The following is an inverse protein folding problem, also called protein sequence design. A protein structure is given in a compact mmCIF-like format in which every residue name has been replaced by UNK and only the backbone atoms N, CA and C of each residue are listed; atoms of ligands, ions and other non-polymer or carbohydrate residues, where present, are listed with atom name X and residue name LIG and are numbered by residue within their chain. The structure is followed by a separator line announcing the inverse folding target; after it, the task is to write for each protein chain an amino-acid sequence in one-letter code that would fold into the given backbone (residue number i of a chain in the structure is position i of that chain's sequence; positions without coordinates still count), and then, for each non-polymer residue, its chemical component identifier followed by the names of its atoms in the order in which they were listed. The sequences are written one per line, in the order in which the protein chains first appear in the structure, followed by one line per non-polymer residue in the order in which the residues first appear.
data_IF_107206390291
#
_entry.id   IF_107206390291
#
_cell.length_a   1.000
_cell.length_b   1.000
_cell.length_c   1.000
_cell.angle_alpha   90.00
_cell.angle_beta   90.00
_cell.angle_gamma   90.00
#
_symmetry.space_group_name_H-M   'P 1'
#
loop_
_entity.id
_entity.type
_entity.pdbx_description
1 polymer ?
#
# COMPACT_ATOMS: atom_id res chain seq x y z
N UNK A 1 23.93 -7.58 -26.44
CA UNK A 1 22.59 -6.71 -26.75
C UNK A 1 21.44 -6.94 -26.44
N UNK A 2 21.73 -5.64 -24.94
CA UNK A 2 20.63 -5.70 -24.33
C UNK A 2 20.20 -4.41 -24.35
N UNK A 3 18.67 -3.87 -24.92
CA UNK A 3 18.81 -2.23 -25.14
C UNK A 3 17.21 -2.41 -23.94
N UNK A 4 17.76 -1.57 -22.98
CA UNK A 4 16.90 -1.53 -21.95
C UNK A 4 16.43 0.13 -21.89
N UNK A 5 15.30 0.29 -22.83
CA UNK A 5 14.91 1.26 -22.75
C UNK A 5 13.26 1.54 -22.72
N UNK A 6 13.18 2.35 -21.00
CA UNK A 6 12.52 3.84 -21.08
C UNK A 6 12.13 3.93 -19.59
N UNK A 7 12.83 4.48 -19.01
CA UNK A 7 12.14 5.07 -17.48
C UNK A 7 11.57 6.62 -18.10
N UNK A 8 10.56 6.41 -17.89
CA UNK A 8 9.66 7.57 -18.07
C UNK A 8 8.08 7.49 -16.51
N UNK A 9 8.74 8.01 -16.19
CA UNK A 9 7.28 8.95 -15.17
C UNK A 9 7.62 8.64 -13.96
N UNK A 10 8.34 9.34 -12.83
CA UNK A 10 8.16 8.91 -11.21
C UNK A 10 7.13 9.80 -10.98
N UNK A 11 6.27 9.01 -10.16
CA UNK A 11 5.40 9.72 -8.57
C UNK A 11 4.60 9.15 -7.91
N UNK A 12 4.76 8.03 -6.72
CA UNK A 12 3.98 7.80 -6.03
C UNK A 12 2.01 7.45 -6.68
N UNK A 13 2.06 6.11 -6.67
CA UNK A 13 0.93 5.43 -5.45
C UNK A 13 1.54 4.51 -4.54
N UNK A 14 2.36 4.53 -4.08
CA UNK A 14 3.63 3.20 -3.91
C UNK A 14 3.18 2.13 -4.95
N UNK A 15 4.14 2.37 -6.09
CA UNK A 15 4.40 0.86 -7.13
C UNK A 15 3.18 -0.15 -7.43
N UNK A 16 2.32 0.43 -8.25
CA UNK A 16 1.48 -0.07 -9.07
C UNK A 16 1.11 -1.82 -8.98
N UNK A 17 2.46 -2.63 -9.24
CA UNK A 17 2.84 -3.76 -8.58
C UNK A 17 4.44 -3.81 -8.15
N UNK A 18 4.37 -4.51 -7.31
CA UNK A 18 6.15 -4.71 -7.00
C UNK A 18 5.94 -6.01 -5.90
N UNK A 19 6.12 -6.96 -6.09
CA UNK A 19 6.01 -8.01 -4.92
C UNK A 19 7.77 -7.84 -4.24
N UNK A 20 9.04 -7.43 -4.61
CA UNK A 20 10.00 -6.74 -4.02
C UNK A 20 10.16 -5.82 -3.28
N UNK A 21 9.15 -5.10 -3.06
CA UNK A 21 9.17 -3.94 -2.36
C UNK A 21 8.36 -4.37 -0.96
N UNK A 22 7.33 -5.03 -1.09
CA UNK A 22 6.49 -5.80 -0.12
C UNK A 22 7.07 -7.10 0.75
N UNK A 23 7.93 -7.74 0.20
CA UNK A 23 8.71 -8.93 0.42
C UNK A 23 9.94 -8.08 1.22
N UNK A 24 10.61 -7.16 1.11
CA UNK A 24 11.34 -6.13 2.08
C UNK A 24 10.98 -5.01 3.00
N UNK A 25 9.55 -5.06 3.73
CA UNK A 25 8.81 -4.52 4.36
C UNK A 25 9.33 -3.09 4.22
N UNK A 26 8.81 -2.33 3.78
CA UNK A 26 8.42 -1.21 2.73
C UNK A 26 6.94 -0.58 4.00
N UNK A 27 7.17 0.76 4.48
CA UNK A 27 5.52 1.25 4.85
C UNK A 27 6.02 2.74 4.44
N UNK A 28 5.12 2.70 3.21
CA UNK A 28 4.69 3.81 2.49
C UNK A 28 4.03 5.27 3.24
N UNK A 29 4.89 6.05 3.34
CA UNK A 29 4.02 7.37 3.93
C UNK A 29 4.87 8.60 3.37
N UNK A 30 4.27 9.53 3.15
CA UNK A 30 4.42 10.81 2.04
C UNK A 30 3.74 12.30 3.18
N UNK A 31 4.59 13.16 2.83
CA UNK A 31 4.26 15.00 3.20
C UNK A 31 4.77 15.49 2.15
N UNK A 32 3.87 16.48 1.77
CA UNK A 32 3.79 17.36 0.75
C UNK A 32 4.00 18.87 0.87
N UNK A 33 4.51 20.06 1.03
CA UNK A 33 4.34 21.53 1.16
C UNK A 33 4.72 21.99 -0.61
N UNK A 34 3.66 22.94 -0.52
CA UNK A 34 3.32 23.52 -1.99
C UNK A 34 4.33 24.66 -2.33
N UNK A 35 5.33 25.10 -0.92
CA UNK A 35 6.25 25.90 -1.30
C UNK A 35 7.30 25.66 -1.95
N UNK A 36 7.28 24.33 -2.57
CA UNK A 36 8.81 23.69 -3.57
C UNK A 36 8.28 22.29 -3.75
N UNK A 37 7.15 22.01 -3.89
CA UNK A 37 6.84 21.05 -3.83
C UNK A 37 7.25 19.21 -3.38
N UNK A 38 8.33 19.39 -2.27
CA UNK A 38 8.78 18.26 -1.91
C UNK A 38 7.82 17.22 -0.97
N UNK A 39 8.04 16.01 -1.67
CA UNK A 39 7.67 15.12 -1.16
C UNK A 39 8.53 14.56 -0.08
N UNK A 40 7.98 14.26 1.20
CA UNK A 40 8.64 13.93 2.55
C UNK A 40 8.78 11.78 2.41
N UNK A 41 9.18 11.21 1.37
CA UNK A 41 8.88 9.77 1.58
C UNK A 41 9.53 9.02 2.93
N UNK A 42 8.93 8.62 4.04
CA UNK A 42 9.93 7.81 5.36
C UNK A 42 9.99 6.64 4.72
N UNK A 43 11.18 6.48 5.56
CA UNK A 43 11.37 4.46 5.01
C UNK A 43 11.97 3.90 6.16
N UNK A 44 11.42 2.76 6.66
CA UNK A 44 12.01 2.52 8.10
C UNK A 44 13.30 2.01 7.90
N UNK A 45 13.91 1.74 6.45
CA UNK A 45 15.75 0.79 6.65
C UNK A 45 16.01 1.84 5.66
N UNK A 46 17.38 2.11 6.10
CA UNK A 46 18.31 2.77 5.34
C UNK A 46 18.39 2.21 4.36
N UNK A 47 19.15 1.05 4.20
CA UNK A 47 18.93 -0.08 2.66
C UNK A 47 18.08 0.06 2.01
N UNK A 48 17.00 0.62 1.96
CA UNK A 48 15.69 0.81 1.05
C UNK A 48 15.77 1.98 0.63
N UNK A 49 16.08 2.93 0.84
CA UNK A 49 16.70 4.59 1.08
C UNK A 49 17.59 4.47 -0.43
N UNK A 50 18.51 4.22 -0.04
CA UNK A 50 19.59 3.56 -1.06
C UNK A 50 19.23 2.80 -2.46
N UNK A 51 18.19 2.89 -2.42
CA UNK A 51 17.67 2.21 -3.72
C UNK A 51 16.95 3.38 -4.39
N UNK A 52 16.40 4.13 -4.04
CA UNK A 52 15.71 5.02 -4.52
C UNK A 52 16.47 5.81 -5.52
N UNK A 53 15.90 6.11 -6.45
CA UNK A 53 16.42 7.38 -7.31
C UNK A 53 16.37 8.59 -7.06
N UNK A 54 17.74 9.46 -7.09
CA UNK A 54 17.85 10.55 -6.88
C UNK A 54 16.65 11.81 -7.76
N UNK A 55 15.45 12.68 -6.68
CA UNK A 55 14.96 13.37 -7.58
C UNK A 55 15.27 14.79 -6.74
N UNK A 56 15.36 15.75 -7.75
CA UNK A 56 15.78 16.85 -6.72
C UNK A 56 14.16 18.11 -5.87
N UNK A 57 13.04 17.06 -6.42
CA UNK A 57 12.09 17.34 -5.84
C UNK A 57 11.14 16.60 -4.97
N UNK A 58 11.89 15.12 -4.47
CA UNK A 58 11.51 14.57 -3.66
C UNK A 58 12.46 14.16 -2.46
N UNK A 59 12.32 14.91 -1.25
CA UNK A 59 13.37 14.88 -0.25
C UNK A 59 13.04 13.47 0.39
N UNK A 60 13.25 12.22 0.28
CA UNK A 60 13.58 11.12 0.90
C UNK A 60 14.48 11.26 2.64
N UNK A 61 13.94 10.85 3.74
CA UNK A 61 14.32 10.67 4.81
C UNK A 61 13.61 9.24 5.41
N UNK A 62 14.91 9.06 6.07
CA UNK A 62 15.02 7.39 6.45
C UNK A 62 14.93 8.26 8.25
N UNK A 63 13.61 8.41 8.76
CA UNK A 63 12.64 8.43 9.85
C UNK A 63 11.28 7.83 10.25
N UNK A 64 11.12 8.48 11.53
CA UNK A 64 9.45 7.58 11.85
C UNK A 64 8.48 8.39 11.58
N UNK A 65 7.52 7.75 11.13
CA UNK A 65 6.12 9.04 11.24
C UNK A 65 5.89 9.43 12.62
N UNK A 66 6.15 9.12 13.98
CA UNK A 66 5.97 9.88 15.28
C UNK A 66 7.25 10.71 15.32
N UNK A 67 8.28 10.99 14.32
CA UNK A 67 9.07 12.07 14.48
C UNK A 67 9.83 12.64 13.36
N UNK A 68 9.60 13.21 12.49
CA UNK A 68 9.33 13.54 11.11
C UNK A 68 10.84 14.43 10.63
N UNK A 69 11.09 14.91 12.10
CA UNK A 69 12.40 16.45 11.97
C UNK A 69 11.63 17.35 11.22
N UNK A 70 10.67 16.83 10.60
CA UNK A 70 9.72 18.24 9.98
C UNK A 70 9.88 19.76 10.98
N UNK A 71 10.13 20.91 10.41
CA UNK A 71 9.59 22.28 11.47
C UNK A 71 8.09 22.08 11.21
N UNK A 72 7.30 22.59 13.12
CA UNK A 72 5.93 22.80 12.85
C UNK A 72 5.27 23.48 11.48
N UNK A 73 3.83 23.66 11.40
CA UNK A 73 2.62 24.24 10.61
C UNK A 73 3.78 23.94 9.02
N UNK A 74 4.16 23.24 8.55
CA UNK A 74 5.22 23.42 7.25
C UNK A 74 4.36 22.26 6.07
N UNK A 75 3.69 21.51 6.70
CA UNK A 75 3.31 20.45 5.58
C UNK A 75 1.53 20.82 5.28
N UNK A 76 1.38 20.85 4.07
CA UNK A 76 0.23 21.44 3.46
C UNK A 76 -0.73 19.66 3.27
N UNK A 77 -0.47 18.52 3.42
CA UNK A 77 -0.56 17.65 2.83
C UNK A 77 0.16 16.34 3.48
N UNK A 78 -0.89 15.42 4.22
CA UNK A 78 -0.05 13.73 5.00
C UNK A 78 -0.95 13.51 3.90
N UNK A 79 -0.16 12.10 3.31
CA UNK A 79 -0.25 10.56 2.43
C UNK A 79 0.14 9.31 3.55
N UNK A 80 -0.77 8.60 3.79
CA UNK A 80 -0.49 7.21 4.35
C UNK A 80 -1.05 6.40 3.18
N UNK A 81 -0.13 5.37 2.42
CA UNK A 81 -0.62 4.46 1.79
C UNK A 81 0.06 3.06 1.93
N UNK A 82 -1.31 2.44 2.80
CA UNK A 82 -1.63 1.33 3.26
C UNK A 82 -0.59 0.52 4.63
N UNK A 83 -0.11 2.03 4.99
CA UNK A 83 0.84 1.82 6.34
C UNK A 83 0.03 2.25 7.52
N UNK A 84 -1.14 2.77 7.49
CA UNK A 84 -1.76 3.14 9.00
C UNK A 84 -1.84 2.71 10.00
N UNK A 85 -1.82 1.33 9.84
CA UNK A 85 -2.24 -0.08 10.94
C UNK A 85 -0.97 -0.10 11.40
N UNK A 86 0.18 0.41 11.12
CA UNK A 86 1.44 0.10 11.53
C UNK A 86 2.01 0.67 12.58
N UNK A 87 1.49 1.58 12.06
CA UNK A 87 1.77 3.12 13.55
C UNK A 87 1.22 3.26 14.74
N UNK A 88 2.28 3.92 15.72
CA UNK A 88 1.76 4.08 16.72
C UNK A 88 1.33 5.60 16.65
N UNK A 89 -0.26 4.94 16.71
CA UNK A 89 -1.36 6.27 16.16
C UNK A 89 -1.02 7.26 17.01
N UNK A 90 -1.33 7.37 18.15
CA UNK A 90 -0.70 8.15 19.22
C UNK A 90 0.26 9.80 18.63
N UNK A 91 0.91 8.90 18.83
CA UNK A 91 2.31 9.07 18.39
C UNK A 91 2.58 10.08 17.24
N UNK A 92 2.17 9.26 16.15
CA UNK A 92 1.67 9.86 14.71
C UNK A 92 0.90 11.07 14.47
N UNK A 93 -0.58 10.99 15.52
CA UNK A 93 -1.11 12.34 15.40
C UNK A 93 -0.78 13.23 16.15
N UNK A 94 0.02 12.97 17.09
CA UNK A 94 0.83 14.44 17.31
C UNK A 94 1.73 15.00 16.77
N UNK A 95 2.34 14.01 15.74
CA UNK A 95 3.66 14.62 14.94
C UNK A 95 3.09 15.29 13.62
N UNK A 96 1.75 14.78 13.53
CA UNK A 96 0.94 14.99 12.31
C UNK A 96 0.10 16.13 12.31
N UNK A 97 -0.69 16.29 13.86
CA UNK A 97 -0.91 18.44 14.42
C UNK A 97 -0.32 18.85 14.11
N UNK A 98 1.08 18.45 14.51
CA UNK A 98 2.31 19.48 14.72
C UNK A 98 2.86 20.23 13.70
N UNK A 99 3.17 19.38 12.33
CA UNK A 99 3.60 19.42 11.06
C UNK A 99 3.07 19.98 10.21
N UNK A 100 1.24 19.97 10.33
CA UNK A 100 0.54 20.19 9.03
C UNK A 100 -0.17 21.69 9.72
N UNK A 101 -0.26 22.45 8.26
CA UNK A 101 -0.43 23.65 8.38
C UNK A 101 -2.19 24.28 9.19
N UNK A 102 -2.52 24.87 9.35
CA UNK A 102 -4.05 25.16 9.53
C UNK A 102 -4.55 25.04 8.17
N UNK A 103 -5.93 24.26 8.33
CA UNK A 103 -6.51 23.73 7.56
C UNK A 103 -5.95 22.38 6.36
N UNK A 104 -4.57 21.96 7.31
CA UNK A 104 -3.93 21.23 6.09
C UNK A 104 -4.60 19.94 6.32
N UNK A 105 -4.06 18.81 5.23
CA UNK A 105 -5.06 17.92 5.04
C UNK A 105 -3.70 16.66 5.26
N UNK A 106 -5.06 15.35 5.66
CA UNK A 106 -4.41 14.09 6.29
C UNK A 106 -5.13 12.96 5.04
N UNK A 107 -4.39 12.52 4.69
CA UNK A 107 -5.09 11.50 3.50
C UNK A 107 -4.50 10.38 3.87
N UNK A 108 -5.36 8.81 4.44
CA UNK A 108 -5.16 7.64 4.43
C UNK A 108 -6.01 6.61 3.70
N UNK A 109 -5.18 5.92 2.81
CA UNK A 109 -5.84 4.76 2.05
C UNK A 109 -5.34 3.54 2.06
N UNK A 110 -5.84 2.84 1.99
CA UNK A 110 -5.76 1.15 1.83
C UNK A 110 -6.62 0.24 0.96
N UNK A 111 -6.15 -0.37 0.36
CA UNK A 111 -6.78 -2.06 -0.47
C UNK A 111 -6.93 -2.87 -0.08
N UNK A 112 -8.22 -3.15 -0.24
CA UNK A 112 -8.72 -4.78 0.13
C UNK A 112 -8.89 -6.19 -0.41
N UNK A 113 -9.02 -6.80 -0.74
CA UNK A 113 -9.15 -8.04 -1.65
C UNK A 113 -9.45 -7.80 -2.81
N UNK A 114 -8.68 -8.47 -3.89
CA UNK A 114 -8.47 -7.89 -5.12
C UNK A 114 -9.99 -8.84 -5.49
N UNK A 115 -10.63 -8.19 -6.81
CA UNK A 115 -11.98 -9.11 -7.43
C UNK A 115 -11.40 -8.95 -8.50
N UNK A 116 -11.56 -10.22 -9.06
CA UNK A 116 -10.56 -10.96 -10.70
C UNK A 116 -12.43 -10.65 -11.43
N UNK A 117 -11.82 -10.16 -12.63
CA UNK A 117 -13.00 -9.29 -13.56
C UNK A 117 -13.93 -10.95 -14.00
N UNK A 118 -13.56 -12.32 -14.19
CA UNK A 118 -13.89 -13.61 -14.67
C UNK A 118 -14.58 -13.94 -13.43
N UNK A 119 -16.04 -14.40 -13.15
CA UNK A 119 -16.34 -15.17 -12.04
C UNK A 119 -16.18 -16.22 -11.39
N UNK A 120 -15.54 -16.91 -12.62
CA UNK A 120 -15.48 -18.63 -12.27
C UNK A 120 -13.94 -18.73 -11.53
N UNK A 121 -12.88 -17.58 -12.03
CA UNK A 121 -11.78 -17.70 -11.26
C UNK A 121 -11.87 -16.52 -10.20
N UNK A 122 -12.47 -15.75 -9.99
CA UNK A 122 -12.65 -14.77 -9.06
C UNK A 122 -13.07 -15.77 -7.58
N UNK A 123 -14.12 -16.42 -8.21
CA UNK A 123 -14.59 -17.42 -6.97
C UNK A 123 -13.20 -18.40 -6.74
N UNK A 124 -12.64 -18.80 -7.79
CA UNK A 124 -11.25 -19.81 -7.47
C UNK A 124 -10.52 -19.17 -6.28
N UNK A 125 -10.48 -17.99 -6.83
CA UNK A 125 -9.38 -16.89 -5.90
C UNK A 125 -9.78 -16.29 -4.28
N UNK A 126 -11.18 -15.87 -4.61
CA UNK A 126 -11.72 -15.84 -3.02
C UNK A 126 -11.51 -17.19 -2.10
N UNK A 127 -12.01 -18.64 -3.04
CA UNK A 127 -11.89 -19.27 -2.44
C UNK A 127 -10.23 -19.85 -1.34
N UNK A 128 -9.20 -19.43 -2.61
CA UNK A 128 -8.11 -19.81 -2.04
C UNK A 128 -7.55 -18.63 -1.11
N UNK A 129 -7.94 -17.50 -1.06
CA UNK A 129 -7.72 -16.18 -0.31
C UNK A 129 -8.03 -16.10 1.57
N UNK A 130 -9.38 -17.19 1.30
CA UNK A 130 -10.34 -17.41 2.87
C UNK A 130 -9.99 -18.56 3.20
N UNK A 131 -9.88 -19.90 2.02
CA UNK A 131 -9.74 -20.93 3.33
C UNK A 131 -8.29 -21.37 2.48
N UNK A 132 -7.72 -21.15 1.51
CA UNK A 132 -6.52 -21.21 1.45
C UNK A 132 -5.12 -20.90 2.23
N UNK A 133 -5.02 -19.57 2.16
CA UNK A 133 -4.34 -19.19 3.39
C UNK A 133 -5.12 -17.99 4.40
N UNK A 134 -5.79 -18.18 4.41
CA UNK A 134 -6.79 -17.54 5.86
C UNK A 134 -6.43 -17.55 6.65
N UNK A 135 -6.20 -19.08 7.56
CA UNK A 135 -5.84 -19.05 8.59
C UNK A 135 -4.34 -18.23 9.28
N UNK A 136 -3.41 -17.84 7.91
CA UNK A 136 -1.83 -17.73 7.95
C UNK A 136 -1.87 -16.36 7.75
N UNK A 137 -3.13 -15.18 7.78
CA UNK A 137 -3.41 -13.60 7.90
C UNK A 137 -2.66 -13.21 9.19
N UNK A 138 -1.84 -11.94 9.13
CA UNK A 138 -1.55 -11.36 10.06
C UNK A 138 -3.14 -10.73 10.65
N UNK A 139 -3.62 -10.76 12.47
CA UNK A 139 -4.41 -9.80 12.65
C UNK A 139 -4.29 -8.66 12.38
N UNK A 140 -3.33 -7.63 11.91
CA UNK A 140 -3.29 -6.45 11.34
C UNK A 140 -3.74 -6.67 9.80
N UNK A 141 -4.24 -7.82 9.19
CA UNK A 141 -5.00 -7.39 8.01
C UNK A 141 -6.76 -7.07 8.03
N UNK A 142 -7.18 -7.24 9.49
CA UNK A 142 -8.56 -6.84 9.55
C UNK A 142 -8.33 -5.39 9.42
N UNK A 143 -7.54 -4.53 9.81
CA UNK A 143 -7.45 -2.94 10.03
C UNK A 143 -7.50 -3.01 8.45
N UNK A 144 -7.57 -3.14 7.35
CA UNK A 144 -7.44 -2.89 5.98
C UNK A 144 -8.35 -3.57 5.38
N UNK A 145 -9.07 -4.64 5.75
CA UNK A 145 -10.28 -5.58 4.98
C UNK A 145 -11.48 -4.12 5.82
N UNK A 146 -11.35 -3.69 6.90
CA UNK A 146 -12.61 -2.91 7.69
C UNK A 146 -12.23 -1.66 6.89
N UNK A 147 -10.95 -1.45 5.97
CA UNK A 147 -11.48 0.11 5.32
C UNK A 147 -11.02 0.74 6.37
N UNK A 148 -10.12 0.54 7.61
CA UNK A 148 -9.95 1.58 8.92
C UNK A 148 -10.65 2.12 9.62
N UNK A 149 -11.98 1.14 9.48
CA UNK A 149 -13.48 1.70 9.92
C UNK A 149 -13.26 2.23 11.84
N UNK A 150 -12.48 0.68 12.15
CA UNK A 150 -11.85 1.03 13.73
C UNK A 150 -10.82 1.71 14.41
N UNK A 151 -10.48 2.83 13.74
CA UNK A 151 -9.00 3.07 13.56
C UNK A 151 -9.47 4.42 14.22
N UNK A 152 -8.40 5.24 15.31
CA UNK A 152 -8.71 6.55 15.80
C UNK A 152 -8.56 7.42 14.23
N UNK A 153 -9.34 8.12 14.47
CA UNK A 153 -8.71 9.20 13.14
C UNK A 153 -9.35 10.57 14.17
N UNK A 154 -7.89 11.14 14.56
CA UNK A 154 -8.54 12.88 15.30
C UNK A 154 -8.30 14.26 14.69
N UNK A 155 -9.21 13.86 13.10
CA UNK A 155 -9.11 15.13 12.24
C UNK A 155 -10.92 15.18 11.99
N UNK A 156 -11.15 16.38 11.69
CA UNK A 156 -12.64 16.60 10.91
C UNK A 156 -12.37 16.40 9.58
N UNK A 157 -13.29 14.44 9.62
CA UNK A 157 -13.44 14.00 8.29
C UNK A 157 -14.17 14.47 7.53
N UNK A 158 -13.33 14.47 6.21
CA UNK A 158 -13.73 15.09 4.65
C UNK A 158 -14.97 13.84 4.19
N UNK A 159 -15.94 13.99 3.45
CA UNK A 159 -16.40 13.11 2.37
C UNK A 159 -15.40 12.52 1.13
N UNK A 160 -15.49 11.37 0.76
CA UNK A 160 -13.74 10.77 -0.15
C UNK A 160 -15.16 9.92 -1.30
N UNK A 161 -15.12 10.12 -2.25
CA UNK A 161 -15.55 9.11 -3.12
C UNK A 161 -15.31 8.05 -2.95
N UNK A 162 -15.93 6.68 -3.47
CA UNK A 162 -15.51 5.26 -3.61
C UNK A 162 -14.26 5.35 -4.66
N UNK A 163 -13.15 4.92 -4.51
CA UNK A 163 -11.95 4.37 -5.28
C UNK A 163 -11.55 3.13 -5.58
N UNK A 164 -11.13 2.78 -6.51
CA UNK A 164 -10.75 1.49 -7.35
C UNK A 164 -9.47 1.68 -8.14
N UNK A 165 -8.58 1.10 -7.58
CA UNK A 165 -7.37 0.70 -8.30
C UNK A 165 -7.75 -1.11 -8.88
N UNK A 166 -7.68 -0.58 -11.03
CA UNK A 166 -7.72 -1.54 -11.79
C UNK A 166 -6.77 -1.58 -12.77
N UNK A 167 -6.26 -2.88 -13.03
CA UNK A 167 -5.07 -3.40 -13.76
C UNK A 167 -5.44 -4.50 -15.09
N UNK A 168 -4.97 -4.98 -15.88
CA UNK A 168 -5.13 -5.84 -16.66
C UNK A 168 -4.07 -6.62 -16.69
N UNK A 169 -4.13 -7.97 -15.81
CA UNK A 169 -3.05 -8.87 -16.00
C UNK A 169 -2.95 -9.62 -16.56
N UNK A 170 -1.77 -10.55 -16.62
CA UNK A 170 -1.51 -11.88 -17.11
C UNK A 170 -1.70 -12.95 -15.98
N UNK A 171 -2.22 -14.39 -16.06
CA UNK A 171 -1.96 -15.21 -14.37
C UNK A 171 -0.52 -14.89 -14.34
N UNK A 172 0.52 -14.69 -14.57
CA UNK A 172 2.07 -14.90 -13.71
C UNK A 172 2.03 -13.60 -13.00
N UNK A 173 1.29 -12.27 -13.55
CA UNK A 173 1.86 -11.49 -12.63
C UNK A 173 0.51 -11.22 -11.21
N UNK A 174 -0.87 -11.76 -11.80
CA UNK A 174 -1.43 -12.73 -10.18
C UNK A 174 -0.91 -13.28 -9.74
N UNK A 175 0.27 -14.38 -9.87
CA UNK A 175 0.65 -15.25 -8.94
C UNK A 175 1.53 -14.84 -8.01
N UNK A 176 2.73 -13.57 -9.01
CA UNK A 176 3.84 -12.77 -8.59
C UNK A 176 3.09 -11.93 -7.20
N UNK A 177 1.99 -11.36 -7.60
CA UNK A 177 1.39 -11.15 -6.45
C UNK A 177 0.88 -11.14 -5.37
N UNK A 178 0.26 -12.87 -5.59
CA UNK A 178 -0.25 -13.71 -4.25
C UNK A 178 1.14 -14.27 -3.60
N UNK A 179 1.96 -14.12 -4.09
CA UNK A 179 3.18 -14.66 -4.07
C UNK A 179 4.13 -13.83 -2.71
N UNK A 180 3.91 -12.36 -2.88
CA UNK A 180 4.62 -11.81 -2.02
C UNK A 180 3.82 -11.58 -0.53
N UNK A 181 2.35 -12.43 -0.62
CA UNK A 181 1.60 -11.56 0.87
C UNK A 181 1.96 -12.38 2.13
N UNK A 182 2.27 -11.92 2.99
CA UNK A 182 2.38 -12.35 4.48
C UNK A 182 1.85 -13.89 4.47
N UNK A 183 0.58 -14.00 4.22
CA UNK A 183 -0.28 -15.16 4.42
C UNK A 183 0.49 -16.40 3.85
N UNK A 184 0.61 -16.07 2.87
CA UNK A 184 1.64 -17.09 1.06
C UNK A 184 2.88 -17.25 2.49
N UNK A 185 3.73 -16.24 2.63
CA UNK A 185 5.14 -16.55 3.56
C UNK A 185 5.11 -17.35 4.82
N UNK A 186 3.87 -17.03 5.28
CA UNK A 186 3.49 -17.68 6.81
C UNK A 186 3.13 -19.42 6.30
N UNK A 187 2.50 -19.56 5.66
CA UNK A 187 1.82 -20.48 4.93
C UNK A 187 2.74 -21.87 4.50
N UNK A 188 3.74 -20.95 4.05
CA UNK A 188 5.49 -21.64 3.60
C UNK A 188 6.03 -21.95 4.06
N UNK A 189 6.14 -21.18 5.77
CA UNK A 189 7.23 -21.32 7.03
C UNK A 189 6.34 -22.62 7.33
N UNK A 190 5.04 -22.49 7.84
CA UNK A 190 4.50 -23.57 8.47
C UNK A 190 4.21 -25.15 7.77
N UNK A 191 3.94 -24.88 6.55
CA UNK A 191 3.42 -26.34 5.90
C UNK A 191 4.55 -26.84 4.83
N UNK A 192 5.29 -26.01 4.80
CA UNK A 192 6.80 -26.56 3.96
C UNK A 192 7.06 -26.58 2.63
N UNK A 193 5.17 -26.21 2.02
CA UNK A 193 5.58 -26.45 0.83
C UNK A 193 4.52 -24.72 -0.06
N UNK A 194 4.51 -24.54 -1.22
CA UNK A 194 3.96 -23.26 -1.56
C UNK A 194 2.93 -22.93 -2.47
N UNK A 195 1.79 -22.41 -1.77
CA UNK A 195 0.43 -22.82 -2.15
C UNK A 195 -0.15 -22.13 -3.17
N UNK A 196 0.50 -20.91 -3.61
CA UNK A 196 0.74 -20.81 -4.90
C UNK A 196 0.34 -21.58 -6.29
N UNK A 197 1.15 -22.76 -5.83
CA UNK A 197 1.21 -23.54 -7.31
C UNK A 197 0.27 -24.17 -7.64
N UNK A 198 -0.38 -24.87 -6.35
CA UNK A 198 -1.92 -25.20 -6.58
C UNK A 198 -3.29 -24.12 -7.14
N UNK A 199 -2.68 -23.22 -6.75
CA UNK A 199 -3.68 -21.59 -7.37
C UNK A 199 -3.53 -21.48 -8.77
N UNK A 200 -1.99 -21.89 -8.79
CA UNK A 200 -1.64 -21.36 -10.26
C UNK A 200 -2.32 -22.85 -11.70
N UNK A 201 -2.18 -23.85 -10.95
CA UNK A 201 -2.62 -25.34 -11.80
C UNK A 201 -3.98 -24.86 -11.56
N UNK A 202 -4.77 -24.66 -10.63
CA UNK A 202 -6.41 -24.21 -10.82
C UNK A 202 -6.79 -23.14 -12.03
N UNK A 203 -5.79 -22.08 -11.99
CA UNK A 203 -6.46 -20.81 -12.85
C UNK A 203 -5.11 -20.66 -14.24
N UNK A 204 -4.70 -22.04 -14.20
CA UNK A 204 -4.20 -22.25 -16.07
C UNK A 204 -4.59 -22.41 -17.08
N UNK A 205 -5.72 -23.20 -17.24
CA UNK A 205 -6.63 -24.39 -17.95
C UNK A 205 -7.69 -22.74 -18.23
N UNK A 206 -7.69 -21.79 -17.53
CA UNK A 206 -9.24 -20.57 -17.41
C UNK A 206 -8.73 -19.23 -17.79
N UNK A 207 -6.98 -19.33 -17.40
CA UNK A 207 -6.36 -17.97 -17.91
C UNK A 207 -5.79 -17.83 -19.71
N UNK A 208 -6.68 -17.43 -20.23
CA UNK A 208 -6.68 -17.83 -21.55
C UNK A 208 -6.37 -15.96 -22.31
N UNK A 209 -6.27 -14.89 -21.77
CA UNK A 209 -6.47 -13.69 -21.83
C UNK A 209 -6.29 -12.40 -20.77
N UNK A 210 -5.67 -11.32 -21.35
CA UNK A 210 -5.35 -10.47 -19.85
C UNK A 210 -6.56 -10.49 -19.09
N UNK A 211 -6.79 -10.28 -18.24
CA UNK A 211 -7.91 -10.17 -17.11
C UNK A 211 -8.23 -9.15 -16.28
N UNK A 212 -8.84 -8.04 -15.78
CA UNK A 212 -9.67 -7.21 -15.79
C UNK A 212 -9.61 -7.16 -13.53
N UNK A 213 -8.18 -7.17 -13.05
CA UNK A 213 -8.09 -7.27 -11.63
C UNK A 213 -8.40 -5.66 -10.92
N UNK A 214 -9.58 -5.60 -9.73
CA UNK A 214 -9.98 -4.47 -9.11
C UNK A 214 -9.74 -4.81 -7.87
N UNK A 215 -8.92 -3.71 -6.97
CA UNK A 215 -9.06 -3.53 -5.98
C UNK A 215 -10.35 -2.38 -5.41
N UNK A 216 -10.72 -2.28 -4.58
CA UNK A 216 -11.50 -1.65 -3.87
C UNK A 216 -10.99 -1.03 -3.22
N UNK A 217 -10.54 0.31 -2.97
CA UNK A 217 -9.57 1.65 -2.19
C UNK A 217 -10.64 2.21 -1.43
N UNK A 218 -10.07 2.03 -0.13
CA UNK A 218 -10.90 3.22 0.73
C UNK A 218 -9.87 4.51 1.26
N UNK A 219 -10.46 5.23 1.41
CA UNK A 219 -9.75 6.97 1.73
C UNK A 219 -10.56 7.15 3.11
N UNK A 220 -9.51 7.23 4.05
CA UNK A 220 -9.85 8.04 5.03
C UNK A 220 -8.78 9.56 5.16
N UNK A 221 -10.20 10.34 4.82
CA UNK A 221 -9.63 11.87 5.07
C UNK A 221 -10.01 13.33 5.90
N UNK A 222 -8.88 14.19 5.72
CA UNK A 222 -9.62 15.00 7.10
C UNK A 222 -8.66 16.33 7.13
N UNK A 223 -9.16 16.89 7.91
CA UNK A 223 -8.80 18.42 7.90
C UNK A 223 -7.79 19.00 9.13
N UNK A 224 -6.55 19.41 9.29
CA UNK A 224 -6.31 19.85 10.69
C UNK A 224 -6.97 20.80 11.11
N UNK A 225 -7.47 21.68 12.04
CA UNK A 225 -8.04 22.26 12.62
C UNK A 225 -7.70 23.76 12.67
N UNK A 226 -8.74 24.84 12.28
CA UNK A 226 -8.50 26.02 12.05
C UNK A 226 -7.38 26.99 13.36
#
# INVERSE_FOLDING_TARGET
MITFHRFQHTISQAGLITPKLFLSGWQDYALSDNRHGIVVREVVRQAQLDLLPENPKILTRCTSAANSQLPPDSVDLICIAQALHWFDLDAFYLEAKRVLKKEGLIAAWCYGTPIIGDEHINQLFQDFYQNGVGAYWPPEREHVENGYAGLPFPFARLSSPNFELREKWQLEQLMGYVQSWSATARFIQQEGYNPVNTLRDALAELWHAEITVIWPLTLLAGRAAS
#
